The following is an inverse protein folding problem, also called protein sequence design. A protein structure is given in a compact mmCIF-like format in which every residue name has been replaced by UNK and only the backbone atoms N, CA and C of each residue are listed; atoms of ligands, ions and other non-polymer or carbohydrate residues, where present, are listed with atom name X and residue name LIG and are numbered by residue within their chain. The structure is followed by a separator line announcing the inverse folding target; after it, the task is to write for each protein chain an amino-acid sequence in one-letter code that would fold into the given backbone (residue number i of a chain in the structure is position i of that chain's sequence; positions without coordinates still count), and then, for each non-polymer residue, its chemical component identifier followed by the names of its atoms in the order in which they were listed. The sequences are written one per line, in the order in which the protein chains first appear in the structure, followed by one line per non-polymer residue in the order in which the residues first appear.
data_IF_621565725894
#
_entry.id   IF_621565725894
#
_cell.length_a   1.000
_cell.length_b   1.000
_cell.length_c   1.000
_cell.angle_alpha   90.00
_cell.angle_beta   90.00
_cell.angle_gamma   90.00
#
_symmetry.space_group_name_H-M   'P 1'
#
loop_
_entity.id
_entity.type
_entity.pdbx_description
1 polymer ?
#
# COMPACT_ATOMS: atom_id res chain seq x y z
N UNK A 1 -4.27 10.63 0.73
CA UNK A 1 -4.42 9.46 2.05
C UNK A 1 -3.41 9.87 2.81
N UNK A 2 -4.08 9.95 4.20
CA UNK A 2 -3.45 9.87 5.06
C UNK A 2 -2.80 8.94 5.82
N UNK A 3 -1.91 8.92 6.83
CA UNK A 3 -1.34 7.81 7.48
C UNK A 3 -2.46 6.96 7.51
N UNK A 4 -2.96 7.20 8.87
CA UNK A 4 -4.22 6.63 8.84
C UNK A 4 -5.11 6.20 8.23
N UNK A 5 -5.39 6.89 7.20
CA UNK A 5 -6.18 6.39 5.88
C UNK A 5 -5.21 4.53 5.52
N UNK A 6 -4.45 4.71 5.49
CA UNK A 6 -3.44 3.94 4.67
C UNK A 6 -3.03 2.66 5.82
N UNK A 7 -3.05 3.02 6.64
CA UNK A 7 -3.49 1.65 7.72
C UNK A 7 -4.61 1.23 8.27
N UNK A 8 -5.43 1.67 7.96
CA UNK A 8 -6.86 1.50 7.94
C UNK A 8 -7.17 0.29 6.07
N UNK A 9 -6.37 0.84 5.39
CA UNK A 9 -6.60 0.09 4.40
C UNK A 9 -5.69 -1.34 4.26
N UNK A 10 -4.71 -0.93 4.75
CA UNK A 10 -3.76 -2.19 5.18
C UNK A 10 -4.61 -3.38 6.27
N UNK A 11 -4.93 -3.53 7.27
CA UNK A 11 -5.97 -3.98 8.05
C UNK A 11 -7.23 -3.88 7.59
N UNK A 12 -7.76 -3.41 6.48
CA UNK A 12 -9.36 -4.17 5.64
C UNK A 12 -8.44 -5.32 4.95
N UNK A 13 -7.74 -4.58 3.93
CA UNK A 13 -6.83 -5.83 3.12
C UNK A 13 -6.43 -6.91 3.78
N UNK A 14 -6.22 -7.24 5.35
CA UNK A 14 -5.60 -8.17 5.99
C UNK A 14 -3.90 -8.73 6.28
N UNK A 15 -3.50 -7.28 5.35
CA UNK A 15 -2.22 -7.42 4.86
C UNK A 15 -1.07 -7.14 6.23
N UNK A 16 -0.25 -7.61 6.03
CA UNK A 16 0.82 -7.58 7.63
C UNK A 16 2.00 -6.01 6.42
N UNK A 17 2.69 -5.43 7.25
CA UNK A 17 2.93 -4.21 6.75
C UNK A 17 4.35 -5.04 5.78
N UNK A 18 4.46 -6.24 5.78
CA UNK A 18 5.71 -6.87 4.46
C UNK A 18 4.84 -7.24 3.24
N UNK A 19 3.51 -7.94 3.75
CA UNK A 19 2.61 -8.60 2.55
C UNK A 19 2.09 -6.72 1.88
N UNK A 20 1.97 -6.05 2.52
CA UNK A 20 1.58 -4.68 2.18
C UNK A 20 2.86 -3.83 0.99
N UNK A 21 4.00 -3.71 1.53
CA UNK A 21 5.31 -3.82 0.83
C UNK A 21 5.10 -4.63 -0.52
N UNK A 22 5.26 -5.95 -0.39
CA UNK A 22 5.38 -6.83 -1.76
C UNK A 22 4.03 -6.43 -2.25
N UNK A 23 3.19 -6.26 -1.88
CA UNK A 23 1.49 -6.00 -2.76
C UNK A 23 2.07 -4.53 -3.96
N UNK A 24 2.75 -3.12 -2.92
CA UNK A 24 2.73 -2.57 -3.50
C UNK A 24 4.11 -2.15 -4.17
N UNK A 25 5.22 -3.07 -4.90
CA UNK A 25 6.47 -3.17 -5.17
C UNK A 25 7.17 -2.09 -4.75
N UNK A 26 6.85 -2.00 -2.80
CA UNK A 26 8.06 -1.14 -1.89
C UNK A 26 8.55 -1.75 -0.99
N UNK A 27 9.31 -1.03 -0.10
CA UNK A 27 10.17 -1.50 1.15
C UNK A 27 9.67 -1.49 2.18
N UNK A 28 9.42 -2.32 3.35
CA UNK A 28 8.76 -2.22 4.40
C UNK A 28 8.66 -1.22 5.05
N UNK A 29 10.24 -0.59 5.16
CA UNK A 29 10.52 0.95 5.86
C UNK A 29 9.52 2.02 5.58
N UNK A 30 8.93 1.46 3.73
CA UNK A 30 8.56 2.74 3.21
C UNK A 30 7.06 3.08 4.09
N UNK A 31 6.66 1.53 4.24
CA UNK A 31 5.35 1.20 4.73
C UNK A 31 5.15 1.77 5.75
N UNK A 32 5.90 1.68 6.74
CA UNK A 32 6.46 2.01 8.80
C UNK A 32 6.38 3.81 8.36
N UNK A 33 6.77 4.32 7.45
CA UNK A 33 7.39 5.85 7.04
C UNK A 33 5.86 5.94 7.30
N UNK A 34 5.28 5.73 6.11
CA UNK A 34 3.81 6.07 5.57
C UNK A 34 3.18 5.73 6.50
N UNK A 35 2.97 4.89 7.48
CA UNK A 35 2.22 4.99 8.92
C UNK A 35 2.55 5.80 9.77
N UNK A 36 3.70 5.69 10.08
CA UNK A 36 3.67 6.89 11.13
C UNK A 36 3.73 8.53 10.72
N UNK A 37 3.53 8.96 9.45
CA UNK A 37 3.49 10.31 9.16
C UNK A 37 4.77 10.72 8.69
N UNK A 38 6.20 9.86 8.63
CA UNK A 38 7.21 10.58 8.23
C UNK A 38 7.44 10.68 7.09
N UNK A 39 6.99 10.01 6.32
CA UNK A 39 6.76 10.57 4.87
C UNK A 39 5.16 10.55 3.98
N UNK A 40 5.06 11.68 3.37
CA UNK A 40 3.80 11.87 2.72
C UNK A 40 3.71 10.78 1.70
N UNK A 41 2.07 10.07 1.92
CA UNK A 41 2.16 8.91 0.68
C UNK A 41 1.62 9.89 -0.68
N UNK A 42 1.97 9.34 -1.79
CA UNK A 42 2.26 9.81 -3.24
C UNK A 42 1.10 9.37 -3.98
N UNK A 43 0.71 10.03 -4.53
CA UNK A 43 -0.75 10.11 -5.63
C UNK A 43 -0.93 8.66 -5.91
N UNK A 44 0.75 8.06 -7.05
CA UNK A 44 0.67 6.95 -7.16
C UNK A 44 0.52 5.80 -6.34
N UNK A 45 1.25 6.19 -5.17
CA UNK A 45 0.40 4.74 -3.82
C UNK A 45 -1.00 4.71 -3.32
N UNK A 46 -1.17 5.68 -3.48
CA UNK A 46 -2.64 5.86 -3.15
C UNK A 46 -3.77 5.36 -4.09
N UNK A 47 -3.65 5.75 -5.44
CA UNK A 47 -3.85 4.79 -6.74
C UNK A 47 -4.02 2.97 -6.75
N UNK A 48 -2.84 2.96 -6.27
CA UNK A 48 -2.09 1.18 -6.09
C UNK A 48 -2.84 1.01 -5.02
N UNK A 49 -2.95 1.38 -4.23
CA UNK A 49 -4.10 0.86 -2.62
C UNK A 49 -5.38 0.69 -3.37
N UNK A 50 -6.01 1.41 -3.87
CA UNK A 50 -7.06 1.60 -4.67
C UNK A 50 -7.33 0.14 -5.76
N UNK A 51 -6.19 0.28 -6.44
CA UNK A 51 -6.48 -1.24 -7.05
C UNK A 51 -6.63 -2.20 -6.95
N UNK A 52 -5.27 -2.83 -5.96
CA UNK A 52 -5.09 -3.79 -4.68
C UNK A 52 -6.55 -3.99 -4.09
N UNK A 53 -7.49 -3.09 -3.74
CA UNK A 53 -8.79 -3.41 -2.67
C UNK A 53 -10.04 -3.38 -3.82
N UNK A 54 -9.91 -2.75 -5.12
CA UNK A 54 -10.31 -3.55 -6.03
C UNK A 54 -9.84 -4.96 -6.73
N UNK A 55 -9.11 -5.54 -6.64
CA UNK A 55 -8.92 -6.73 -7.27
C UNK A 55 -7.99 -6.57 -8.38
N UNK A 56 -7.26 -5.62 -8.62
CA UNK A 56 -6.66 -5.41 -9.91
C UNK A 56 -5.31 -5.39 -9.66
N UNK A 57 -4.29 -6.22 -10.79
CA UNK A 57 -3.15 -6.67 -10.76
C UNK A 57 -2.36 -5.36 -11.39
N UNK A 58 -1.10 -5.05 -11.60
CA UNK A 58 -0.60 -4.59 -12.53
C UNK A 58 -0.26 -5.32 -13.66
N UNK A 59 -0.10 -3.89 -14.85
CA UNK A 59 -0.18 -4.69 -16.06
C UNK A 59 0.95 -5.18 -16.59
N UNK A 60 0.76 -6.83 -17.35
CA UNK A 60 1.98 -7.35 -17.93
C UNK A 60 2.49 -8.18 -16.56
N UNK A 61 1.72 -8.36 -14.95
CA UNK A 61 1.97 -9.57 -13.95
C UNK A 61 1.91 -11.01 -14.49
N UNK A 62 2.82 -11.78 -14.80
CA UNK A 62 2.31 -13.30 -14.90
C UNK A 62 1.42 -14.07 -14.34
N UNK A 63 1.12 -14.37 -14.94
CA UNK A 63 -0.34 -15.72 -13.97
C UNK A 63 0.62 -16.28 -12.95
#
# INVERSE_FOLDING_TARGET
MTPQDFKNWRARMDLTQKAAADALGTTVRAVQMWEAGDRPISRTIALACAAISAGLKPIGDPE
#
